data_IF_292718964059
#
_entry.id   IF_292718964059
#
_cell.length_a   1.000
_cell.length_b   1.000
_cell.length_c   1.000
_cell.angle_alpha   90.00
_cell.angle_beta   90.00
_cell.angle_gamma   90.00
#
_symmetry.space_group_name_H-M   'P 1'
#
loop_
_entity.id
_entity.type
_entity.pdbx_description
1 polymer ?
#
# COMPACT_ATOMS: atom_id res chain seq x y z
N UNK A 1 -17.36 -8.96 -4.10
CA UNK A 1 -16.08 -8.70 -3.45
C UNK A 1 -14.91 -9.32 -4.43
N UNK A 2 -14.06 -8.11 -4.53
CA UNK A 2 -12.82 -8.42 -5.39
C UNK A 2 -11.59 -9.00 -4.55
N UNK A 3 -10.81 -10.23 -4.89
CA UNK A 3 -10.18 -10.18 -3.80
C UNK A 3 -8.60 -10.51 -4.67
N UNK A 4 -7.49 -10.12 -4.19
CA UNK A 4 -6.29 -10.05 -4.73
C UNK A 4 -5.29 -10.57 -4.14
N UNK A 5 -4.66 -11.54 -5.29
CA UNK A 5 -3.71 -12.45 -4.69
C UNK A 5 -1.96 -11.71 -5.01
N UNK A 6 -1.48 -11.10 -4.22
CA UNK A 6 -0.68 -10.00 -4.10
C UNK A 6 0.63 -10.70 -2.94
N UNK A 7 1.73 -10.60 -3.29
CA UNK A 7 2.72 -11.00 -2.38
C UNK A 7 3.96 -9.40 -2.18
N UNK A 8 3.82 -9.79 -1.22
CA UNK A 8 4.82 -8.31 -0.58
C UNK A 8 6.21 -9.03 -0.01
N UNK A 9 7.64 -8.60 -0.71
CA UNK A 9 8.69 -8.90 0.13
C UNK A 9 9.34 -8.09 0.44
N UNK A 10 9.93 -7.98 1.89
CA UNK A 10 10.83 -6.99 2.28
C UNK A 10 12.60 -7.40 1.89
N UNK A 11 13.05 -6.52 1.04
CA UNK A 11 14.47 -6.75 0.56
C UNK A 11 15.91 -6.37 1.12
N UNK A 12 16.31 -7.00 1.92
CA UNK A 12 17.88 -6.53 2.25
C UNK A 12 18.63 -6.24 1.69
N UNK A 13 18.48 -5.07 0.73
CA UNK A 13 19.38 -4.25 0.17
C UNK A 13 19.16 -2.79 -0.44
N UNK A 14 20.28 -2.28 -0.54
CA UNK A 14 19.66 -0.79 -1.30
C UNK A 14 19.22 -1.39 -2.50
N UNK A 15 18.12 0.35 -3.01
CA UNK A 15 17.33 0.45 -4.45
C UNK A 15 18.46 0.28 -5.20
N UNK A 16 19.56 0.56 -5.42
CA UNK A 16 20.80 0.78 -6.70
C UNK A 16 21.08 -0.45 -6.67
N UNK A 17 21.32 -1.43 -5.62
CA UNK A 17 21.57 -2.84 -5.69
C UNK A 17 20.94 -3.90 -6.22
N UNK A 18 19.61 -3.01 -6.05
CA UNK A 18 18.24 -4.15 -6.86
C UNK A 18 18.17 -3.61 -8.22
N UNK A 19 17.97 -2.15 -8.20
CA UNK A 19 17.95 -2.02 -9.79
C UNK A 19 18.75 -2.56 -10.64
N UNK A 20 20.36 -2.46 -10.11
CA UNK A 20 21.27 -3.11 -11.30
C UNK A 20 21.09 -4.66 -11.69
N UNK A 21 20.63 -5.15 -10.44
CA UNK A 21 20.08 -6.97 -10.56
C UNK A 21 19.24 -7.09 -11.78
N UNK A 22 17.98 -5.92 -11.31
CA UNK A 22 17.32 -6.34 -12.24
C UNK A 22 17.23 -6.47 -13.73
N UNK A 23 18.24 -5.21 -14.13
CA UNK A 23 18.66 -4.90 -15.63
C UNK A 23 19.61 -6.07 -15.67
N UNK A 24 20.42 -6.32 -15.33
CA UNK A 24 21.57 -7.67 -15.32
C UNK A 24 20.14 -8.72 -15.66
N UNK A 25 19.26 -8.79 -14.99
CA UNK A 25 18.08 -9.82 -15.46
C UNK A 25 17.02 -9.26 -16.40
N UNK A 26 17.36 -8.48 -17.10
CA UNK A 26 16.83 -7.60 -18.82
C UNK A 26 15.16 -7.58 -18.19
N UNK A 27 14.89 -7.10 -17.15
CA UNK A 27 13.82 -6.61 -16.44
C UNK A 27 14.34 -4.77 -16.75
N UNK A 28 13.21 -4.18 -17.32
CA UNK A 28 13.21 -2.68 -17.83
C UNK A 28 11.95 -1.84 -16.86
N UNK A 29 12.38 -0.63 -16.90
CA UNK A 29 11.24 0.42 -16.07
C UNK A 29 9.87 0.80 -17.20
N UNK A 30 8.52 0.32 -16.83
CA UNK A 30 7.71 0.60 -17.44
C UNK A 30 7.03 1.53 -17.17
N UNK A 31 6.85 1.94 -15.70
CA UNK A 31 6.16 2.99 -15.38
C UNK A 31 7.19 3.47 -13.74
N UNK A 32 6.93 4.79 -13.31
CA UNK A 32 6.97 4.84 -12.51
C UNK A 32 6.11 6.22 -12.01
N UNK A 33 5.18 5.94 -10.23
CA UNK A 33 4.59 6.85 -9.62
C UNK A 33 4.34 6.78 -8.26
N UNK A 34 4.32 7.66 -7.19
CA UNK A 34 3.64 7.75 -6.07
C UNK A 34 2.63 7.68 -5.56
N UNK A 35 2.64 6.83 -3.92
CA UNK A 35 1.11 7.06 -3.80
C UNK A 35 1.92 7.63 -2.05
N UNK A 36 1.08 8.62 -1.98
CA UNK A 36 0.92 8.96 -0.28
C UNK A 36 -0.49 8.60 0.26
N UNK A 37 -0.41 8.15 1.03
CA UNK A 37 -1.84 7.37 2.04
C UNK A 37 -1.65 8.16 3.41
N UNK A 38 -2.60 8.51 3.88
CA UNK A 38 -2.92 9.02 5.15
C UNK A 38 -3.75 7.75 5.50
N UNK A 39 -3.56 7.19 6.79
CA UNK A 39 -4.24 6.52 7.72
C UNK A 39 -5.03 6.75 8.31
N UNK A 40 -6.27 6.75 8.29
CA UNK A 40 -7.16 6.96 9.76
C UNK A 40 -7.99 6.03 10.11
N UNK A 41 -8.15 6.08 11.37
CA UNK A 41 -8.99 5.02 12.40
C UNK A 41 -10.15 5.69 13.44
N UNK A 42 -10.71 5.12 13.31
CA UNK A 42 -12.19 5.52 14.54
C UNK A 42 -11.67 6.16 15.42
N UNK A 43 -12.10 7.36 16.20
CA UNK A 43 -11.07 7.81 17.57
C UNK A 43 -11.62 7.19 18.58
N UNK A 44 -12.80 6.82 18.63
CA UNK A 44 -13.24 5.57 19.55
C UNK A 44 -12.45 4.12 19.92
N UNK A 45 -11.57 3.51 18.75
CA UNK A 45 -10.90 2.79 18.93
C UNK A 45 -9.22 3.01 19.86
N UNK A 46 -9.68 1.97 21.04
CA UNK A 46 -8.37 2.10 21.89
C UNK A 46 -6.93 1.01 21.16
N UNK A 47 -6.12 2.09 20.35
CA UNK A 47 -5.13 1.22 19.87
C UNK A 47 -4.37 0.64 20.59
N UNK A 48 -4.31 1.06 21.79
CA UNK A 48 -3.35 0.39 22.97
C UNK A 48 -3.90 -1.09 23.28
N UNK A 49 -5.11 -1.90 22.97
CA UNK A 49 -5.55 -2.78 23.08
C UNK A 49 -5.34 -3.67 21.70
N UNK A 50 -4.63 -3.35 21.08
CA UNK A 50 -4.67 -3.72 19.51
C UNK A 50 -3.26 -4.33 19.32
N UNK A 51 -2.95 -5.17 18.73
CA UNK A 51 -1.67 -5.16 17.88
C UNK A 51 -1.47 -4.27 16.59
N UNK A 52 -0.49 -4.27 16.00
CA UNK A 52 -0.13 -3.66 14.72
C UNK A 52 -1.07 -3.88 13.57
N UNK A 53 -1.34 -5.49 13.33
CA UNK A 53 -2.10 -5.68 12.47
C UNK A 53 -3.60 -5.49 12.16
N UNK A 54 -4.33 -5.75 13.49
CA UNK A 54 -5.22 -5.14 14.20
C UNK A 54 -6.15 -3.90 13.92
N UNK A 55 -4.55 -3.00 14.30
CA UNK A 55 -5.01 -1.70 14.49
C UNK A 55 -5.03 -0.86 12.57
N UNK A 56 -4.08 -1.74 11.91
CA UNK A 56 -4.03 -1.55 9.89
C UNK A 56 -5.48 -1.95 9.41
N UNK A 57 -6.07 -3.07 9.91
CA UNK A 57 -7.28 -3.86 9.72
C UNK A 57 -8.69 -2.58 9.96
N UNK A 58 -8.66 -1.88 11.12
CA UNK A 58 -9.04 -0.72 11.28
C UNK A 58 -9.34 0.53 10.27
N UNK A 59 -8.12 1.01 9.64
CA UNK A 59 -7.60 1.84 8.97
C UNK A 59 -8.69 2.24 7.71
N UNK A 60 -9.28 3.14 7.98
CA UNK A 60 -9.41 3.35 6.27
C UNK A 60 -7.96 4.61 5.47
N UNK A 61 -7.91 4.55 4.32
CA UNK A 61 -6.65 5.37 3.74
C UNK A 61 -7.29 6.16 2.94
N UNK A 62 -6.64 7.49 3.25
CA UNK A 62 -6.99 8.54 2.30
C UNK A 62 -5.52 8.09 1.73
N UNK A 63 -6.06 8.27 0.17
CA UNK A 63 -5.08 7.89 -0.89
C UNK A 63 -4.72 8.84 -2.23
N UNK A 64 -3.56 9.40 -2.06
CA UNK A 64 -3.41 10.01 -2.98
C UNK A 64 -1.93 9.24 -4.01
N UNK A 65 -2.74 8.83 -5.16
CA UNK A 65 -1.78 8.80 -6.53
C UNK A 65 -1.19 9.73 -6.87
N UNK A 66 -0.41 10.20 -7.09
CA UNK A 66 0.05 11.95 -7.56
C UNK A 66 -0.01 11.74 -8.47
N UNK A 67 -1.02 12.92 -9.09
CA UNK A 67 -0.81 13.33 -10.21
C UNK A 67 -2.14 11.78 -11.03
N UNK A 68 -2.64 10.96 -10.62
CA UNK A 68 -2.89 10.12 -11.23
C UNK A 68 -4.84 9.64 -10.63
N UNK A 69 -4.92 9.66 -9.07
CA UNK A 69 -6.33 9.46 -8.69
C UNK A 69 -6.13 9.82 -7.40
N UNK A 70 -7.19 10.24 -6.97
CA UNK A 70 -7.36 10.91 -5.08
C UNK A 70 -8.75 9.78 -4.28
N UNK A 71 -8.95 8.52 -3.90
CA UNK A 71 -9.48 7.65 -3.64
C UNK A 71 -9.51 7.49 -1.85
N UNK A 72 -10.34 6.90 -1.29
CA UNK A 72 -10.72 6.28 0.24
C UNK A 72 -10.22 5.11 -0.11
N UNK A 73 -9.88 4.26 0.73
CA UNK A 73 -9.28 2.77 0.04
C UNK A 73 -9.77 2.53 1.60
N UNK A 74 -10.31 1.14 1.18
CA UNK A 74 -10.81 0.24 2.77
C UNK A 74 -10.21 -1.01 2.38
N UNK A 75 -8.93 -1.98 2.95
CA UNK A 75 -8.59 -3.33 2.57
C UNK A 75 -8.91 -3.77 3.69
N UNK A 76 -9.47 -5.26 3.26
CA UNK A 76 -9.92 -6.23 4.59
C UNK A 76 -9.07 -7.64 3.94
N UNK A 77 -8.30 -7.47 5.09
CA UNK A 77 -7.18 -8.49 5.27
C UNK A 77 -7.54 -9.72 6.18
N UNK A 78 -7.71 -10.76 5.58
CA UNK A 78 -7.59 -12.01 6.76
C UNK A 78 -6.25 -12.98 7.19
N UNK A 79 -5.99 -12.60 8.18
CA UNK A 79 -5.27 -13.45 8.75
C UNK A 79 -4.73 -14.58 9.23
N UNK A 80 -3.82 -15.55 9.32
CA UNK A 80 -3.63 -16.86 10.05
C UNK A 80 -3.02 -17.01 11.58
N UNK A 81 -2.77 -17.32 11.65
CA UNK A 81 -2.33 -17.68 13.17
C UNK A 81 -0.66 -17.08 13.33
N UNK A 82 0.03 -17.68 12.27
CA UNK A 82 1.73 -16.38 12.22
C UNK A 82 1.67 -15.02 11.45
N UNK A 83 0.49 -14.09 11.02
CA UNK A 83 0.36 -13.48 10.61
C UNK A 83 0.34 -13.02 9.36
N UNK A 84 0.06 -14.05 8.73
CA UNK A 84 0.10 -14.26 6.94
C UNK A 84 -1.24 -14.03 6.36
N UNK A 85 -1.27 -13.09 5.32
CA UNK A 85 -2.38 -12.73 4.97
C UNK A 85 -2.95 -14.13 4.19
N UNK A 86 -4.10 -14.56 4.23
CA UNK A 86 -4.73 -15.94 3.40
C UNK A 86 -5.71 -15.56 2.44
N UNK A 87 -6.14 -14.20 2.85
CA UNK A 87 -7.30 -13.44 1.69
C UNK A 87 -7.11 -11.94 2.04
N UNK A 88 -7.59 -11.32 1.11
CA UNK A 88 -7.30 -9.90 0.93
C UNK A 88 -8.92 -9.08 0.06
N UNK A 89 -8.97 -7.98 0.54
CA UNK A 89 -10.48 -7.38 -0.95
C UNK A 89 -10.30 -6.26 -0.76
N UNK A 90 -10.17 -5.66 -1.17
CA UNK A 90 -10.21 -3.79 -1.32
C UNK A 90 -11.52 -3.53 -1.74
N UNK A 91 -12.08 -2.09 -1.20
CA UNK A 91 -12.83 -1.33 -1.50
C UNK A 91 -12.34 0.29 -1.94
N UNK A 92 -12.74 0.59 -3.29
CA UNK A 92 -11.98 2.10 -3.43
C UNK A 92 -13.34 3.02 -3.75
N UNK A 93 -13.51 4.00 -3.08
CA UNK A 93 -14.69 5.01 -3.65
C UNK A 93 -13.48 6.29 -4.16
N UNK A 94 -13.47 6.70 -5.20
CA UNK A 94 -12.73 7.67 -5.92
C UNK A 94 -13.40 9.03 -4.98
N UNK A 95 -12.27 10.26 -4.68
CA UNK A 95 -12.92 11.04 -4.52
C UNK A 95 -12.22 12.84 -5.16
N UNK A 96 -12.22 13.93 -5.07
CA UNK A 96 -11.78 14.79 -6.06
C UNK A 96 -10.68 15.64 -5.33
N UNK A 97 -10.85 15.46 -3.67
CA UNK A 97 -10.09 16.14 -3.01
C UNK A 97 -9.23 15.56 -1.70
N UNK A 98 -7.90 15.31 -1.55
CA UNK A 98 -7.32 14.29 -0.38
C UNK A 98 -7.34 15.88 1.43
N UNK A 99 -7.99 16.67 0.91
CA UNK A 99 -8.27 17.70 2.37
C UNK A 99 -9.76 17.91 2.70
N UNK A 100 -10.49 17.82 1.81
CA UNK A 100 -11.75 17.56 1.89
C UNK A 100 -12.04 15.97 2.38
N UNK A 101 -10.94 14.94 1.96
CA UNK A 101 -11.60 13.93 2.04
C UNK A 101 -11.11 13.33 3.60
N UNK A 102 -9.88 14.09 4.07
CA UNK A 102 -9.56 13.97 5.24
C UNK A 102 -10.68 14.61 6.23
N UNK A 103 -10.77 16.43 5.90
CA UNK A 103 -11.85 16.51 6.51
C UNK A 103 -13.23 15.57 6.87
N UNK A 104 -13.79 15.16 5.72
CA UNK A 104 -14.74 14.05 5.66
C UNK A 104 -15.01 13.37 6.84
N UNK A 105 -13.92 12.41 6.44
CA UNK A 105 -13.56 11.69 7.77
C UNK A 105 -13.31 11.89 9.47
N UNK A 106 -12.98 13.00 9.69
CA UNK A 106 -12.77 13.47 10.79
C UNK A 106 -13.71 14.24 11.61
N UNK A 107 -15.11 14.56 10.31
CA UNK A 107 -16.21 15.25 10.76
C UNK A 107 -17.05 13.67 11.65
N UNK A 108 -16.87 12.55 10.73
CA UNK A 108 -17.43 11.24 11.35
C UNK A 108 -16.56 10.52 12.65
N UNK A 109 -15.74 11.47 13.00
CA UNK A 109 -14.90 10.64 14.16
C UNK A 109 -14.18 9.86 13.99
N UNK A 110 -13.00 10.20 12.73
CA UNK A 110 -11.71 9.38 12.52
C UNK A 110 -10.98 10.65 12.71
N UNK A 111 -10.01 9.42 12.90
CA UNK A 111 -8.50 10.64 13.55
C UNK A 111 -7.39 10.27 12.53
N UNK A 112 -6.43 10.84 11.92
CA UNK A 112 -5.33 10.45 11.38
C UNK A 112 -4.17 9.64 12.47
N UNK A 113 -3.62 8.78 12.24
CA UNK A 113 -2.99 7.45 12.80
C UNK A 113 -1.36 8.16 12.52
N UNK A 114 -0.84 7.92 10.93
CA UNK A 114 0.28 8.31 10.23
C UNK A 114 0.10 8.03 8.92
N UNK A 115 0.86 8.82 8.40
CA UNK A 115 1.22 8.75 6.91
C UNK A 115 2.32 7.82 5.96
N UNK A 116 1.93 7.24 4.92
CA UNK A 116 3.17 6.46 4.51
C UNK A 116 3.16 7.10 2.99
N UNK A 117 4.41 7.63 2.40
CA UNK A 117 5.00 7.61 1.25
C UNK A 117 4.98 6.50 0.35
N UNK A 118 4.75 6.13 -0.77
CA UNK A 118 5.59 5.24 -1.28
C UNK A 118 5.71 5.51 -2.67
N UNK A 119 6.97 5.23 -3.24
CA UNK A 119 7.73 5.11 -4.58
C UNK A 119 7.32 3.91 -5.36
N UNK A 120 6.68 3.82 -5.89
CA UNK A 120 6.41 2.70 -6.86
C UNK A 120 7.30 2.50 -8.14
N UNK A 121 7.72 1.66 -8.99
CA UNK A 121 8.64 1.42 -9.75
C UNK A 121 8.61 0.48 -10.62
N UNK A 122 7.75 0.60 -11.59
CA UNK A 122 7.42 -1.23 -12.17
C UNK A 122 8.37 -1.44 -13.19
N UNK A 123 8.86 -2.82 -12.93
CA UNK A 123 9.46 -3.88 -13.51
C UNK A 123 9.15 -4.26 -14.47
N UNK A 124 9.26 -4.92 -16.05
CA UNK A 124 9.00 -5.65 -16.82
C UNK A 124 10.12 -6.02 -17.36
N UNK A 125 9.94 -7.89 -17.92
CA UNK A 125 10.94 -8.58 -18.32
C UNK A 125 9.62 -9.62 -19.37
N UNK A 126 9.64 -9.67 -20.36
CA UNK A 126 8.48 -10.27 -21.23
C UNK A 126 6.99 -9.95 -20.81
N UNK A 127 6.34 -11.26 -20.19
CA UNK A 127 5.33 -11.53 -19.43
C UNK A 127 5.02 -11.10 -17.60
N UNK A 128 6.34 -11.00 -17.46
CA UNK A 128 6.56 -10.93 -15.92
C UNK A 128 6.78 -9.45 -15.90
N UNK A 129 5.86 -8.88 -14.50
CA UNK A 129 5.65 -8.00 -14.02
C UNK A 129 5.95 -7.82 -12.68
N UNK A 130 7.13 -6.95 -11.65
CA UNK A 130 6.91 -7.15 -10.61
C UNK A 130 7.10 -5.27 -10.03
N UNK A 131 7.00 -4.87 -8.51
CA UNK A 131 6.76 -3.48 -8.16
C UNK A 131 8.18 -3.43 -7.41
N UNK A 132 8.64 -2.20 -7.26
CA UNK A 132 9.28 -2.26 -6.12
C UNK A 132 9.03 -0.77 -5.46
N UNK A 133 9.21 -1.00 -4.19
CA UNK A 133 8.02 -0.05 -3.55
C UNK A 133 9.30 0.44 -2.52
N UNK A 134 9.47 2.02 -2.36
CA UNK A 134 11.19 2.51 -1.65
C UNK A 134 9.66 3.20 -0.56
N UNK A 135 9.94 2.59 0.41
CA UNK A 135 8.59 2.86 1.30
C UNK A 135 9.53 4.24 2.46
N UNK A 136 8.97 5.21 2.55
CA UNK A 136 9.51 6.26 3.23
C UNK A 136 10.63 6.67 2.95
N UNK A 137 11.51 6.51 2.05
CA UNK A 137 12.61 6.49 1.51
C UNK A 137 14.00 5.60 2.22
N UNK A 138 13.26 4.48 3.21
CA UNK A 138 13.92 3.93 4.45
C UNK A 138 13.68 2.49 3.79
N UNK A 139 12.78 1.95 3.23
CA UNK A 139 12.77 0.06 3.42
C UNK A 139 12.32 0.14 1.72
N UNK A 140 12.73 -1.09 1.03
CA UNK A 140 12.55 -1.56 0.00
C UNK A 140 11.97 -2.44 -0.11
N UNK A 141 10.69 -2.72 -0.90
CA UNK A 141 10.13 -3.94 -1.01
C UNK A 141 10.06 -4.44 -2.14
N UNK A 142 9.49 -5.81 -2.41
CA UNK A 142 8.96 -6.18 -4.14
C UNK A 142 7.06 -6.87 -3.36
N UNK A 143 6.84 -6.34 -4.44
CA UNK A 143 5.39 -6.81 -4.80
C UNK A 143 5.32 -7.38 -6.33
N UNK A 144 4.46 -8.56 -5.79
CA UNK A 144 3.98 -9.49 -7.24
C UNK A 144 2.75 -9.72 -7.09
N UNK A 145 1.79 -9.54 -8.22
CA UNK A 145 0.51 -9.90 -8.60
C UNK A 145 0.53 -11.49 -8.44
N UNK A 146 -0.02 -12.40 -8.01
CA UNK A 146 -0.80 -13.83 -8.66
C UNK A 146 -1.65 -13.78 -9.95
N UNK A 147 -1.90 -14.01 -11.07
CA UNK A 147 -3.23 -13.89 -11.69
C UNK A 147 -3.70 -15.65 -11.52
N UNK A 148 -3.78 -16.05 -10.69
CA UNK A 148 -4.35 -17.44 -10.52
C UNK A 148 -6.25 -17.47 -9.84
#
# INVERSE_FOLDING_TARGET
MNYENEITVKVNTTYDKLHNILLENNFIIKEEYTVKDTYMINKEIDITKLNDLEVLKQCILVRDVVDIEKSLVYKNKEYDSKGNIIKQSKIKCPILDIEKGIKFMEEINYIKLFNIIDKCIVYVNNDNELVVELVNDKYVLIELESNL
#
